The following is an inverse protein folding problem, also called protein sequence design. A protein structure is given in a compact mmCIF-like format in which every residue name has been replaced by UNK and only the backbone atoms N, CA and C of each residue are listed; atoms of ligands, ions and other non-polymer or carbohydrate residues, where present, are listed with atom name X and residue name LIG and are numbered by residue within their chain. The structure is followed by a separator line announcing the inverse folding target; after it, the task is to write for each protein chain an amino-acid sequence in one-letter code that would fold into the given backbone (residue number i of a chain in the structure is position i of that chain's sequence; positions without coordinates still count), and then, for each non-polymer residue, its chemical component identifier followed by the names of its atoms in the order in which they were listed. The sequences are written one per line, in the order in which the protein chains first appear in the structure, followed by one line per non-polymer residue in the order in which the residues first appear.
data_IF_652301679569
#
_entry.id   IF_652301679569
#
_cell.length_a   1.000
_cell.length_b   1.000
_cell.length_c   1.000
_cell.angle_alpha   90.00
_cell.angle_beta   90.00
_cell.angle_gamma   90.00
#
_symmetry.space_group_name_H-M   'P 1'
#
loop_
_entity.id
_entity.type
_entity.pdbx_description
1 polymer ?
#
# COMPACT_ATOMS: atom_id res chain seq x y z
N UNK A 1 12.73 -49.28 -33.25
CA UNK A 1 12.37 -48.68 -34.04
C UNK A 1 11.34 -47.61 -34.66
N UNK A 2 10.51 -46.89 -33.49
CA UNK A 2 9.02 -46.52 -34.70
C UNK A 2 9.29 -44.97 -33.99
N UNK A 3 9.21 -43.89 -34.92
CA UNK A 3 8.77 -43.14 -35.23
C UNK A 3 8.53 -41.76 -33.71
N UNK A 4 9.55 -41.05 -34.36
CA UNK A 4 9.32 -39.77 -33.80
C UNK A 4 8.70 -39.44 -34.53
N UNK A 5 7.80 -38.37 -33.72
CA UNK A 5 6.55 -37.82 -34.00
C UNK A 5 7.16 -36.09 -33.15
N UNK A 6 7.69 -35.05 -35.22
CA UNK A 6 7.21 -33.91 -34.41
C UNK A 6 6.07 -33.03 -35.06
N UNK A 7 5.66 -32.56 -34.39
CA UNK A 7 4.58 -31.21 -34.60
C UNK A 7 3.88 -31.12 -33.36
N UNK A 8 3.37 -29.34 -33.11
CA UNK A 8 3.88 -28.48 -33.85
C UNK A 8 4.07 -27.22 -32.58
N UNK A 9 4.72 -26.12 -33.60
CA UNK A 9 4.87 -24.73 -32.87
C UNK A 9 3.38 -24.10 -32.64
N UNK A 10 3.17 -23.81 -31.26
CA UNK A 10 1.79 -23.49 -30.75
C UNK A 10 2.80 -21.80 -30.44
N UNK A 11 3.35 -20.89 -31.24
CA UNK A 11 3.86 -19.59 -31.26
C UNK A 11 2.26 -19.00 -31.05
N UNK A 12 2.36 -17.36 -30.76
CA UNK A 12 1.18 -16.60 -30.08
C UNK A 12 0.64 -17.24 -29.34
N UNK A 13 0.24 -16.70 -28.58
CA UNK A 13 -0.23 -14.90 -28.11
C UNK A 13 0.57 -14.26 -27.00
N UNK A 14 1.43 -13.59 -27.58
CA UNK A 14 2.06 -12.58 -26.64
C UNK A 14 0.37 -12.24 -26.26
N UNK A 15 0.01 -12.29 -24.76
CA UNK A 15 -0.85 -11.28 -24.40
C UNK A 15 -0.03 -10.16 -24.55
N UNK A 16 -0.72 -9.61 -25.38
CA UNK A 16 -0.59 -8.17 -25.05
C UNK A 16 -0.27 -7.36 -23.63
N UNK A 17 0.55 -7.07 -22.84
CA UNK A 17 0.29 -5.92 -22.24
C UNK A 17 -0.15 -4.91 -22.57
N UNK A 18 -1.46 -4.67 -22.50
CA UNK A 18 -2.59 -3.44 -23.33
C UNK A 18 -2.24 -2.53 -22.50
N UNK A 19 -0.68 -1.39 -22.39
CA UNK A 19 -0.67 -0.65 -21.61
C UNK A 19 -1.72 0.42 -22.16
N UNK A 20 -2.94 -0.30 -21.92
CA UNK A 20 -4.12 0.58 -21.75
C UNK A 20 -4.28 1.27 -20.01
N UNK A 21 -2.49 1.56 -19.49
CA UNK A 21 -2.98 2.49 -18.48
C UNK A 21 -3.45 3.54 -19.07
N UNK A 22 -4.91 3.36 -18.49
CA UNK A 22 -6.02 4.81 -18.56
C UNK A 22 -5.03 5.51 -17.78
N UNK A 23 -4.82 6.38 -18.39
CA UNK A 23 -3.67 8.03 -18.07
C UNK A 23 -4.71 8.43 -16.30
N UNK A 24 -4.19 7.90 -14.84
CA UNK A 24 -4.70 8.48 -14.07
C UNK A 24 -4.28 9.60 -13.98
N UNK A 25 -5.02 10.93 -14.27
CA UNK A 25 -5.21 12.12 -14.29
C UNK A 25 -4.80 12.13 -13.13
N UNK A 26 -3.45 13.16 -12.65
CA UNK A 26 -2.71 13.31 -11.54
C UNK A 26 -3.83 13.99 -10.85
N UNK A 27 -3.66 13.63 -10.06
CA UNK A 27 -4.73 14.28 -8.57
C UNK A 27 -4.55 13.93 -7.50
N UNK A 28 -3.90 15.87 -6.78
CA UNK A 28 -3.63 15.53 -5.87
C UNK A 28 -4.03 15.47 -4.53
N UNK A 29 -5.36 14.65 -4.40
CA UNK A 29 -5.89 14.83 -3.25
C UNK A 29 -5.67 13.56 -3.30
N UNK A 30 -4.97 12.89 -3.97
CA UNK A 30 -4.35 11.06 -3.75
C UNK A 30 -2.53 11.33 -3.20
N UNK A 31 -1.96 12.05 -3.72
CA UNK A 31 -0.79 12.60 -3.15
C UNK A 31 -0.45 12.23 -1.84
N UNK A 32 1.01 11.12 -1.68
CA UNK A 32 1.20 10.92 -0.29
C UNK A 32 2.42 11.72 -0.34
N UNK A 33 2.68 12.76 0.64
CA UNK A 33 4.34 13.70 0.51
C UNK A 33 4.71 12.80 1.60
N UNK A 34 5.74 12.30 1.68
CA UNK A 34 6.41 11.47 2.91
C UNK A 34 7.87 12.07 3.14
N UNK A 35 8.18 12.75 4.30
CA UNK A 35 9.54 13.13 4.59
C UNK A 35 9.90 12.29 5.75
N UNK A 36 10.86 11.24 5.26
CA UNK A 36 11.21 10.19 6.81
C UNK A 36 12.46 11.10 7.59
N UNK A 37 13.04 11.99 7.10
CA UNK A 37 13.99 13.06 8.05
C UNK A 37 13.77 13.36 8.69
N UNK A 38 12.43 14.06 9.00
CA UNK A 38 11.14 14.83 9.84
C UNK A 38 10.40 14.29 10.51
N UNK A 39 10.16 13.05 9.72
CA UNK A 39 8.62 12.06 10.58
C UNK A 39 7.61 12.82 10.02
N UNK A 40 7.21 13.87 8.88
CA UNK A 40 6.17 14.61 8.13
C UNK A 40 5.28 13.64 7.50
N UNK A 41 3.96 13.18 7.21
CA UNK A 41 3.92 12.70 6.10
C UNK A 41 2.34 13.50 5.95
N UNK A 42 1.83 13.99 4.30
CA UNK A 42 0.39 14.57 4.04
C UNK A 42 0.17 12.99 3.18
N UNK A 43 -1.15 13.84 3.28
CA UNK A 43 -2.39 12.95 2.48
C UNK A 43 -3.00 14.24 1.58
N UNK A 44 -3.03 14.26 0.16
CA UNK A 44 -4.07 15.07 -0.30
C UNK A 44 -3.85 16.62 0.33
N UNK A 45 -2.16 16.97 0.63
CA UNK A 45 -1.65 17.99 1.29
C UNK A 45 -2.18 18.40 2.43
N UNK A 46 -3.17 17.54 3.48
CA UNK A 46 -2.94 17.42 5.09
C UNK A 46 -2.21 16.60 5.58
N UNK A 47 -1.06 17.56 6.12
CA UNK A 47 -0.66 16.98 6.97
C UNK A 47 -1.42 15.60 8.05
N UNK A 48 -1.08 14.47 8.49
CA UNK A 48 -1.58 13.57 9.19
C UNK A 48 -0.81 13.61 10.40
N UNK A 49 -1.89 13.23 11.16
CA UNK A 49 -1.09 12.88 13.25
C UNK A 49 0.07 11.13 12.67
N UNK A 50 0.55 11.59 13.46
CA UNK A 50 1.65 10.12 13.43
C UNK A 50 0.89 9.33 14.93
N UNK A 51 0.50 8.08 14.05
CA UNK A 51 0.02 6.95 15.62
C UNK A 51 0.75 6.81 16.60
N UNK A 52 0.07 6.61 17.48
CA UNK A 52 0.99 6.20 19.05
C UNK A 52 2.27 5.11 18.51
N UNK A 53 2.77 5.14 19.57
CA UNK A 53 3.55 3.74 19.33
C UNK A 53 2.95 2.05 19.78
N UNK A 54 1.89 2.50 20.17
CA UNK A 54 1.05 1.16 20.37
C UNK A 54 0.37 0.78 19.52
N UNK A 55 -0.40 1.58 18.63
CA UNK A 55 -0.83 1.57 17.43
C UNK A 55 -0.12 1.67 16.57
N UNK A 56 0.87 1.87 16.67
CA UNK A 56 1.86 2.18 15.46
C UNK A 56 2.34 0.20 15.33
N UNK A 57 2.95 -0.29 16.43
CA UNK A 57 3.20 -1.57 16.82
C UNK A 57 2.13 -2.51 16.10
N UNK A 58 0.90 -2.41 16.81
CA UNK A 58 0.13 -3.10 15.90
C UNK A 58 -0.06 -3.09 14.88
N UNK A 59 -0.26 -2.23 14.00
CA UNK A 59 -0.03 -1.95 12.42
C UNK A 59 1.14 -2.79 11.93
N UNK A 60 2.21 -3.13 12.65
CA UNK A 60 3.41 -3.20 12.05
C UNK A 60 3.53 -5.13 12.28
N UNK A 61 3.09 -5.40 13.10
CA UNK A 61 2.63 -6.78 13.43
C UNK A 61 1.66 -7.35 12.53
N UNK A 62 0.97 -6.48 11.91
CA UNK A 62 -0.68 -6.86 11.24
C UNK A 62 0.41 -6.97 9.66
N UNK A 63 1.25 -6.26 9.58
CA UNK A 63 2.07 -6.08 7.97
C UNK A 63 2.60 -7.69 8.43
N UNK A 64 3.63 -7.78 9.09
CA UNK A 64 4.24 -9.07 9.55
C UNK A 64 3.89 -10.34 9.73
N UNK A 65 2.36 -10.19 9.83
CA UNK A 65 1.41 -11.54 9.86
C UNK A 65 1.89 -12.44 11.51
N UNK A 66 1.55 -11.38 12.29
CA UNK A 66 1.87 -11.33 14.05
C UNK A 66 1.05 -11.41 14.28
N UNK A 67 0.99 -12.37 15.52
CA UNK A 67 -0.33 -12.22 16.27
C UNK A 67 -0.53 -10.72 17.09
N UNK A 68 -2.12 -10.39 16.84
CA UNK A 68 -2.38 -9.41 17.55
C UNK A 68 -2.78 -9.38 18.74
N UNK A 69 -2.84 -7.74 19.64
CA UNK A 69 -3.77 -7.61 21.08
C UNK A 69 -4.77 -8.39 21.06
N UNK A 70 -5.24 -9.15 21.90
CA UNK A 70 -6.85 -9.04 22.11
C UNK A 70 -7.65 -8.45 21.42
N UNK A 71 -8.80 -8.72 21.26
CA UNK A 71 -9.47 -7.28 20.74
C UNK A 71 -9.49 -6.48 19.13
N UNK A 72 -8.11 -6.88 19.13
CA UNK A 72 -7.97 -6.01 17.64
C UNK A 72 -7.92 -6.83 16.29
N UNK A 73 -8.27 -6.75 15.27
CA UNK A 73 -8.37 -7.27 13.83
C UNK A 73 -8.02 -5.88 13.29
N UNK A 74 -7.23 -6.34 12.18
CA UNK A 74 -6.04 -5.30 11.16
C UNK A 74 -6.74 -5.98 9.67
N UNK A 75 -6.55 -5.28 8.64
CA UNK A 75 -6.88 -5.77 7.49
C UNK A 75 -5.96 -4.76 6.53
N UNK A 76 -5.27 -5.44 5.91
CA UNK A 76 -3.91 -4.68 5.02
C UNK A 76 -5.54 -4.38 3.51
N UNK A 77 -5.97 -2.93 3.47
CA UNK A 77 -7.17 -2.59 2.44
C UNK A 77 -6.19 -1.94 1.24
N UNK A 78 -5.24 -1.74 1.05
CA UNK A 78 -4.21 -1.03 -0.04
C UNK A 78 -3.46 -1.32 0.35
N UNK A 79 -2.41 -1.45 -0.89
CA UNK A 79 -0.76 -1.31 -0.53
C UNK A 79 -0.19 -0.89 -2.50
N UNK A 80 0.82 -0.46 -2.15
CA UNK A 80 1.92 0.39 -3.43
C UNK A 80 3.05 0.70 -2.87
N UNK A 81 3.68 1.17 -4.04
CA UNK A 81 4.85 1.55 -3.88
C UNK A 81 4.97 2.54 -5.13
N UNK A 82 6.20 3.74 -4.82
CA UNK A 82 6.48 4.51 -5.11
C UNK A 82 7.56 5.02 -5.84
N UNK A 83 8.40 5.84 -6.78
CA UNK A 83 9.69 5.97 -7.04
C UNK A 83 10.53 5.81 -5.41
N UNK A 84 11.95 5.18 -5.68
CA UNK A 84 12.94 5.40 -4.72
C UNK A 84 12.96 4.40 -3.77
N UNK A 85 12.03 3.23 -3.97
CA UNK A 85 11.69 1.85 -3.23
C UNK A 85 10.90 2.03 -1.69
N UNK A 86 10.01 3.04 -1.90
CA UNK A 86 9.15 3.44 -0.89
C UNK A 86 7.81 2.76 -1.22
N UNK A 87 7.71 1.96 0.09
CA UNK A 87 6.45 1.26 -0.01
C UNK A 87 5.69 1.78 0.96
N UNK A 88 4.54 2.06 0.94
CA UNK A 88 3.12 2.50 1.54
C UNK A 88 2.08 1.09 1.67
N UNK A 89 1.59 1.14 2.94
CA UNK A 89 0.40 0.44 3.08
C UNK A 89 -1.07 0.99 3.83
N UNK A 90 -2.10 1.01 3.75
CA UNK A 90 -3.23 1.37 4.30
C UNK A 90 -3.53 -0.20 5.22
N UNK A 91 -4.02 0.30 6.12
CA UNK A 91 -4.45 -0.87 7.19
C UNK A 91 -5.22 -0.14 8.18
N UNK A 92 -6.88 -0.91 7.97
CA UNK A 92 -7.94 -1.05 8.60
C UNK A 92 -7.45 -1.57 10.30
N UNK A 93 -7.71 -0.96 11.34
CA UNK A 93 -7.26 -1.60 12.33
C UNK A 93 -8.67 -1.51 13.12
N UNK A 94 -9.76 -2.65 13.51
CA UNK A 94 -11.06 -2.69 14.54
C UNK A 94 -10.70 -3.40 15.43
N UNK A 95 -11.19 -2.60 17.08
CA UNK A 95 -11.50 -2.55 17.66
C UNK A 95 -12.41 -2.39 18.45
N UNK A 96 -13.09 -2.98 20.26
CA UNK A 96 -13.73 -2.87 20.16
C UNK A 96 -14.76 -0.98 20.28
N UNK A 97 -13.76 -0.06 20.14
CA UNK A 97 -14.04 1.36 19.85
C UNK A 97 -14.27 1.43 18.39
N UNK A 98 -14.35 0.86 17.36
CA UNK A 98 -14.49 0.77 16.21
C UNK A 98 -13.44 0.48 15.29
N UNK A 99 -13.46 1.35 14.13
CA UNK A 99 -12.37 1.13 13.01
C UNK A 99 -11.97 2.51 12.87
N UNK A 100 -10.34 2.24 12.63
CA UNK A 100 -9.47 3.61 12.27
C UNK A 100 -8.90 3.35 10.77
N UNK A 101 -8.30 3.99 10.30
CA UNK A 101 -7.39 4.06 9.31
C UNK A 101 -5.86 4.35 9.38
N UNK A 102 -5.10 3.28 8.84
CA UNK A 102 -3.19 3.60 9.08
C UNK A 102 -2.56 3.94 8.10
N UNK A 103 -1.56 4.68 7.64
CA UNK A 103 -1.18 4.70 6.47
C UNK A 103 0.16 4.74 6.69
N UNK A 104 0.85 3.14 6.80
CA UNK A 104 2.40 2.92 6.87
C UNK A 104 2.92 3.16 5.60
N UNK A 105 4.43 3.71 5.88
CA UNK A 105 5.08 4.08 4.95
C UNK A 105 6.96 3.69 5.07
N UNK A 106 6.96 3.19 4.36
CA UNK A 106 8.60 2.64 4.54
C UNK A 106 9.83 2.98 3.33
N UNK A 107 10.79 3.68 3.73
CA UNK A 107 11.92 3.67 2.68
C UNK A 107 12.94 2.31 3.17
N UNK A 108 12.26 1.11 3.61
CA UNK A 108 13.79 0.19 3.92
C UNK A 108 14.51 0.47 5.07
N UNK A 109 14.90 1.76 5.50
CA UNK A 109 15.03 2.06 6.82
C UNK A 109 14.50 2.50 8.05
N UNK A 110 13.72 3.46 7.60
CA UNK A 110 12.42 3.86 8.20
C UNK A 110 11.22 3.59 7.83
N UNK A 111 10.49 3.47 9.05
CA UNK A 111 9.11 3.17 8.88
C UNK A 111 7.97 4.10 9.87
N UNK A 112 6.82 4.34 9.02
CA UNK A 112 6.81 5.26 9.25
C UNK A 112 4.89 5.46 9.73
N UNK A 113 4.51 5.19 10.74
CA UNK A 113 2.91 5.08 11.19
C UNK A 113 2.02 6.14 11.19
N UNK A 114 0.89 6.72 10.64
CA UNK A 114 -0.12 7.94 10.39
C UNK A 114 -1.18 7.40 10.64
N UNK A 115 -1.93 7.93 11.37
CA UNK A 115 -3.44 8.31 11.74
C UNK A 115 -4.54 8.71 9.79
N UNK A 116 -4.92 8.13 9.10
CA UNK A 116 -5.77 7.92 8.29
C UNK A 116 -7.24 8.85 8.22
N UNK A 117 -7.78 10.06 8.63
CA UNK A 117 -9.11 10.43 8.68
C UNK A 117 -10.23 10.05 7.93
N UNK A 118 -9.69 9.48 6.86
CA UNK A 118 -10.70 9.56 5.31
C UNK A 118 -10.34 8.75 4.55
N UNK A 119 -10.05 7.85 4.50
CA UNK A 119 -9.42 6.60 3.60
C UNK A 119 -10.74 6.61 2.14
N UNK A 120 -10.79 6.69 0.87
CA UNK A 120 -11.39 6.47 0.23
C UNK A 120 -10.85 5.48 -0.18
N UNK A 121 -11.64 4.30 -0.08
CA UNK A 121 -11.38 2.61 -0.97
C UNK A 121 -11.36 2.43 -1.97
N UNK A 122 -12.03 3.53 -2.75
CA UNK A 122 -12.16 2.99 -4.34
C UNK A 122 -10.90 3.16 -5.12
N UNK A 123 -9.87 4.24 -4.36
CA UNK A 123 -9.16 4.95 -4.99
C UNK A 123 -7.69 4.52 -4.43
N UNK A 124 -7.22 3.10 -3.97
CA UNK A 124 -5.96 2.65 -3.91
C UNK A 124 -4.88 2.88 -4.76
N UNK A 125 -5.82 2.34 -6.21
CA UNK A 125 -4.74 2.88 -7.38
C UNK A 125 -4.28 4.05 -8.27
N UNK A 126 -5.02 4.90 -7.30
CA UNK A 126 -4.45 6.59 -7.78
C UNK A 126 -4.06 7.03 -6.80
N UNK A 127 -3.16 6.46 -5.88
CA UNK A 127 -2.20 6.82 -4.97
C UNK A 127 -0.75 7.26 -5.46
N UNK A 128 -0.63 8.25 -5.72
CA UNK A 128 0.89 8.88 -5.80
C UNK A 128 1.64 8.85 -4.39
N UNK A 129 2.94 8.64 -4.60
CA UNK A 129 4.12 9.00 -3.72
C UNK A 129 4.73 10.22 -4.42
N UNK A 130 5.32 10.89 -3.57
CA UNK A 130 6.20 11.87 -3.63
C UNK A 130 6.98 11.59 -2.09
N UNK A 131 8.70 11.98 -2.33
CA UNK A 131 9.08 11.55 -0.95
C UNK A 131 10.89 12.36 -0.90
#
# INVERSE_FOLDING_TARGET
MKKILIALSLTLIFASCSSEIDTFDYDPKYLIEIDFKTGLLKEGGKVLQAASPELSDICLKALRNETLPEGYKAEVICQGSGGNNVLFYYIKLISSNGSNYYLVSSNGSVTMVHIVTHYDQNNCLKRWIKN
#
